data_IF_500803746007
#
_entry.id   IF_500803746007
#
_cell.length_a   1.000
_cell.length_b   1.000
_cell.length_c   1.000
_cell.angle_alpha   90.00
_cell.angle_beta   90.00
_cell.angle_gamma   90.00
#
_symmetry.space_group_name_H-M   'P 1'
#
loop_
_entity.id
_entity.type
_entity.pdbx_description
1 polymer ?
#
# COMPACT_ATOMS: atom_id res chain seq x y z
N UNK A 1 -15.53 -6.36 -39.49
CA UNK A 1 -14.02 -6.28 -38.85
C UNK A 1 -14.44 -5.63 -37.25
N UNK A 2 -14.88 -6.12 -36.42
CA UNK A 2 -15.27 -5.87 -34.96
C UNK A 2 -14.34 -5.13 -34.59
N UNK A 3 -14.10 -3.49 -34.57
CA UNK A 3 -13.56 -2.91 -33.32
C UNK A 3 -14.01 -2.71 -32.25
N UNK A 4 -13.14 -3.55 -31.04
CA UNK A 4 -14.04 -3.03 -29.77
C UNK A 4 -12.07 -2.01 -28.99
N UNK A 5 -12.73 -1.19 -28.62
CA UNK A 5 -11.87 -0.67 -27.99
C UNK A 5 -11.86 -0.36 -26.25
N UNK A 6 -11.27 -0.06 -24.93
CA UNK A 6 -11.54 0.36 -24.06
C UNK A 6 -10.71 1.47 -23.49
N UNK A 7 -11.47 2.72 -23.13
CA UNK A 7 -11.25 3.39 -22.66
C UNK A 7 -11.28 3.66 -21.32
N UNK A 8 -10.19 3.79 -20.62
CA UNK A 8 -9.50 4.07 -19.32
C UNK A 8 -9.23 5.62 -18.67
N UNK A 9 -9.73 5.99 -17.85
CA UNK A 9 -9.55 7.43 -16.82
C UNK A 9 -9.59 7.52 -15.64
N UNK A 10 -8.77 8.17 -15.15
CA UNK A 10 -9.16 8.35 -13.54
C UNK A 10 -9.08 10.34 -13.45
N UNK A 11 -8.71 10.86 -12.14
CA UNK A 11 -9.29 12.24 -12.18
C UNK A 11 -8.21 13.43 -13.23
N UNK A 12 -6.70 12.22 -12.70
CA UNK A 12 -5.69 13.07 -13.58
C UNK A 12 -4.95 12.42 -14.91
N UNK A 13 -5.80 11.43 -15.04
CA UNK A 13 -5.01 10.61 -16.16
C UNK A 13 -3.91 9.58 -15.79
N UNK A 14 -3.54 9.53 -14.62
CA UNK A 14 -2.13 9.29 -14.70
C UNK A 14 -1.93 7.87 -13.84
N UNK A 15 -2.02 8.34 -12.08
CA UNK A 15 -1.12 6.93 -11.55
C UNK A 15 -2.10 5.64 -11.41
N UNK A 16 -3.26 6.11 -11.44
CA UNK A 16 -4.54 4.45 -11.88
C UNK A 16 -5.00 4.48 -12.79
N UNK A 17 -4.73 5.36 -13.67
CA UNK A 17 -4.85 4.70 -15.25
C UNK A 17 -3.38 4.05 -15.62
N UNK A 18 -2.30 3.89 -14.77
CA UNK A 18 -1.10 3.57 -15.11
C UNK A 18 -1.46 1.95 -14.63
N UNK A 19 -1.81 1.98 -13.25
CA UNK A 19 -2.16 0.84 -12.55
C UNK A 19 -3.17 0.06 -13.57
N UNK A 20 -3.88 0.16 -14.03
CA UNK A 20 -4.97 -0.35 -14.81
C UNK A 20 -4.71 -1.03 -15.68
N UNK A 21 -3.92 0.02 -16.70
CA UNK A 21 -2.78 -0.64 -18.21
C UNK A 21 -2.04 -1.37 -17.70
N UNK A 22 -1.42 -1.24 -17.05
CA UNK A 22 -0.17 -2.12 -16.73
C UNK A 22 -0.85 -3.89 -15.96
N UNK A 23 -1.68 -3.75 -15.14
CA UNK A 23 -2.74 -4.98 -15.27
C UNK A 23 -3.31 -5.89 -16.52
N UNK A 24 -3.86 -4.55 -17.11
CA UNK A 24 -4.03 -5.38 -18.96
C UNK A 24 -2.86 -5.88 -19.43
N UNK A 25 -1.92 -5.55 -19.53
CA UNK A 25 -0.78 -5.72 -20.17
C UNK A 25 -0.44 -6.77 -19.52
N UNK A 26 -0.28 -7.55 -18.44
CA UNK A 26 -0.10 -8.56 -17.40
C UNK A 26 -0.68 -9.54 -17.54
N UNK A 27 -2.20 -9.27 -17.96
CA UNK A 27 -3.26 -10.18 -17.89
C UNK A 27 -3.25 -10.96 -19.63
N UNK A 28 -3.04 -9.88 -20.16
CA UNK A 28 -3.11 -10.23 -21.28
C UNK A 28 -1.82 -11.35 -21.72
N UNK A 29 -0.62 -10.76 -21.45
CA UNK A 29 0.44 -11.69 -21.65
C UNK A 29 1.15 -11.19 -22.10
N UNK A 30 1.18 -9.78 -22.84
CA UNK A 30 1.90 -9.05 -23.89
C UNK A 30 3.39 -8.31 -23.05
N UNK A 31 2.83 -8.53 -21.80
CA UNK A 31 4.89 -8.23 -20.55
C UNK A 31 4.46 -9.26 -19.37
N UNK A 32 5.48 -9.57 -18.72
CA UNK A 32 5.50 -10.68 -17.87
C UNK A 32 5.78 -10.32 -16.77
N UNK A 33 6.29 -9.07 -16.45
CA UNK A 33 6.72 -8.22 -15.39
C UNK A 33 6.25 -7.12 -15.04
N UNK A 34 5.94 -6.54 -14.07
CA UNK A 34 5.09 -4.93 -13.90
C UNK A 34 5.73 -3.95 -14.34
N UNK A 35 7.09 -3.93 -14.45
CA UNK A 35 8.20 -2.91 -14.63
C UNK A 35 8.49 -2.46 -16.30
N UNK A 36 8.08 -3.67 -17.24
CA UNK A 36 7.94 -3.50 -18.43
C UNK A 36 6.32 -2.70 -19.16
N UNK A 37 5.40 -3.07 -18.41
CA UNK A 37 4.65 -2.73 -18.30
C UNK A 37 4.23 -1.18 -17.62
N UNK A 38 5.05 -0.81 -16.86
CA UNK A 38 5.29 1.13 -16.60
C UNK A 38 6.34 1.54 -17.22
N UNK A 39 7.42 1.28 -17.93
CA UNK A 39 8.06 1.57 -19.25
C UNK A 39 7.09 1.51 -20.07
N UNK A 40 6.51 0.95 -20.65
CA UNK A 40 5.41 0.95 -22.08
C UNK A 40 4.54 1.81 -21.79
N UNK A 41 3.87 2.63 -20.17
CA UNK A 41 3.01 3.55 -20.21
C UNK A 41 4.16 5.29 -20.45
N UNK A 42 4.88 4.61 -19.58
CA UNK A 42 5.58 5.87 -19.77
C UNK A 42 6.38 6.67 -20.95
N UNK A 43 7.17 5.54 -21.68
CA UNK A 43 6.83 5.74 -23.12
C UNK A 43 5.82 6.10 -23.97
N UNK A 44 4.70 6.13 -23.94
CA UNK A 44 3.30 6.13 -24.58
C UNK A 44 2.60 7.70 -23.72
N UNK A 45 3.04 7.84 -22.50
CA UNK A 45 2.16 8.82 -22.09
C UNK A 45 2.80 9.27 -20.95
N UNK A 46 3.55 9.26 -19.75
CA UNK A 46 3.99 9.75 -18.53
C UNK A 46 5.03 8.66 -17.71
N UNK A 47 6.14 9.01 -17.78
CA UNK A 47 6.50 8.04 -16.12
C UNK A 47 5.72 8.34 -15.07
N UNK A 48 5.61 7.53 -13.99
CA UNK A 48 4.58 7.25 -12.89
C UNK A 48 5.90 6.87 -11.91
N UNK A 49 6.04 7.37 -11.46
CA UNK A 49 6.67 6.12 -9.95
C UNK A 49 5.36 5.87 -8.93
N UNK A 50 5.22 4.48 -8.99
CA UNK A 50 4.00 3.87 -8.47
C UNK A 50 4.30 3.32 -7.37
N UNK A 51 3.20 3.83 -6.12
CA UNK A 51 3.11 3.73 -4.72
C UNK A 51 3.91 1.83 -4.61
N UNK A 52 4.84 1.59 -3.89
CA UNK A 52 4.76 0.10 -3.47
C UNK A 52 3.77 -0.85 -3.20
N UNK A 53 2.87 -0.25 -2.59
CA UNK A 53 1.42 -0.79 -2.68
C UNK A 53 1.09 -1.35 -4.07
N UNK A 54 0.91 -0.60 -5.04
CA UNK A 54 0.00 -0.52 -6.38
C UNK A 54 0.90 -1.75 -6.86
N UNK A 55 2.46 -1.12 -7.04
CA UNK A 55 3.47 -2.39 -7.49
C UNK A 55 3.15 -3.77 -6.95
N UNK A 56 2.91 -4.10 -6.05
CA UNK A 56 2.78 -4.73 -5.07
C UNK A 56 1.44 -5.69 -5.73
N UNK A 57 0.16 -5.35 -5.59
CA UNK A 57 -0.58 -5.43 -6.12
C UNK A 57 -0.58 -6.19 -7.77
N UNK A 58 0.21 -5.45 -8.76
CA UNK A 58 0.64 -5.88 -10.12
C UNK A 58 1.51 -7.18 -9.72
N UNK A 59 1.97 -7.60 -8.86
CA UNK A 59 2.50 -8.80 -8.63
C UNK A 59 1.97 -9.81 -7.87
N UNK A 60 1.09 -9.39 -7.13
CA UNK A 60 0.11 -10.37 -6.78
C UNK A 60 -0.98 -10.76 -8.29
N UNK A 61 -1.51 -9.98 -9.18
CA UNK A 61 -2.08 -10.13 -9.80
C UNK A 61 -1.10 -11.40 -11.18
N UNK A 62 0.34 -10.57 -11.44
CA UNK A 62 0.93 -11.76 -11.72
C UNK A 62 1.46 -13.14 -11.35
N UNK A 63 0.85 -13.05 -10.02
CA UNK A 63 1.28 -14.54 -9.30
C UNK A 63 -0.18 -15.46 -9.79
N UNK A 64 -1.33 -14.59 -9.37
CA UNK A 64 -2.67 -15.50 -10.31
C UNK A 64 -2.55 -16.04 -11.21
N UNK A 65 -2.01 -15.23 -12.70
CA UNK A 65 -2.38 -15.26 -14.05
C UNK A 65 -1.26 -16.41 -14.49
N UNK A 66 -0.06 -16.59 -13.84
CA UNK A 66 1.12 -17.47 -14.35
C UNK A 66 0.41 -18.70 -14.35
N UNK A 67 1.01 -19.72 -15.59
CA UNK A 67 0.62 -21.10 -15.47
C UNK A 67 0.36 -21.65 -14.21
N UNK A 68 0.88 -21.68 -13.57
CA UNK A 68 0.85 -22.56 -12.04
C UNK A 68 0.33 -21.55 -11.04
N UNK A 69 -0.70 -21.16 -11.16
CA UNK A 69 -1.37 -19.92 -10.08
C UNK A 69 -0.98 -20.53 -8.94
N UNK A 70 -0.52 -19.16 -8.16
CA UNK A 70 -0.69 -18.69 -6.58
C UNK A 70 -1.45 -18.41 -6.32
N UNK A 71 -2.50 -18.76 -5.54
CA UNK A 71 -4.11 -18.52 -4.96
C UNK A 71 -4.07 -17.87 -3.56
N UNK A 72 -4.50 -16.81 -3.44
CA UNK A 72 -4.29 -16.30 -1.80
C UNK A 72 -5.03 -17.27 -1.22
N UNK A 73 -5.34 -17.72 0.14
CA UNK A 73 -5.71 -18.23 1.74
C UNK A 73 -6.87 -17.08 1.85
N UNK A 74 -7.68 -17.48 2.44
CA UNK A 74 -8.96 -16.83 3.04
C UNK A 74 -8.69 -17.19 4.89
N UNK A 75 -7.56 -17.19 5.50
CA UNK A 75 -6.94 -17.63 6.87
C UNK A 75 -6.68 -16.32 7.11
N UNK A 76 -7.70 -15.80 8.42
CA UNK A 76 -7.25 -14.28 9.12
C UNK A 76 -5.84 -14.53 9.59
N UNK A 77 -5.70 -12.88 9.68
CA UNK A 77 -4.17 -12.70 10.41
C UNK A 77 -4.60 -11.71 11.59
N UNK A 78 -4.19 -12.59 12.67
CA UNK A 78 -3.97 -11.48 14.47
C UNK A 78 -2.77 -10.66 13.74
N UNK A 79 -2.88 -9.45 14.32
CA UNK A 79 -2.30 -8.01 14.02
C UNK A 79 -1.68 -8.39 15.32
N UNK A 80 -0.83 -8.43 16.04
CA UNK A 80 -0.59 -8.20 17.06
C UNK A 80 0.63 -7.11 17.93
N UNK A 81 1.58 -6.49 17.09
CA UNK A 81 2.27 -5.40 17.24
C UNK A 81 2.82 -4.44 15.87
N UNK A 82 2.97 -3.74 15.80
CA UNK A 82 4.18 -2.83 14.97
C UNK A 82 5.15 -2.33 14.98
N UNK A 83 6.34 -2.51 15.04
CA UNK A 83 7.74 -1.92 14.94
C UNK A 83 8.31 -1.14 14.51
N UNK A 84 8.67 -0.30 14.54
CA UNK A 84 9.30 0.79 13.15
C UNK A 84 10.57 1.34 14.04
N UNK A 85 11.83 0.92 12.67
CA UNK A 85 13.19 1.38 13.29
C UNK A 85 13.92 1.90 12.69
N UNK A 86 14.39 3.02 12.19
CA UNK A 86 14.65 3.91 13.83
C UNK A 86 13.38 4.80 14.11
N UNK A 87 13.37 5.13 15.28
CA UNK A 87 12.58 5.98 15.50
C UNK A 87 11.91 7.45 14.41
N UNK A 88 11.15 7.83 14.05
CA UNK A 88 11.06 8.51 12.98
C UNK A 88 10.86 9.93 13.39
N UNK A 89 11.34 11.26 12.92
CA UNK A 89 11.32 12.56 12.97
C UNK A 89 10.52 13.44 13.16
N UNK A 90 9.48 13.22 13.20
CA UNK A 90 8.58 13.81 12.77
C UNK A 90 7.48 15.21 13.58
N UNK A 91 8.55 15.79 14.73
CA UNK A 91 8.20 16.75 15.58
C UNK A 91 8.90 18.34 14.60
N UNK A 92 8.27 19.45 15.42
CA UNK A 92 8.64 20.11 14.66
C UNK A 92 10.48 20.34 14.99
N UNK A 93 11.03 19.47 16.16
CA UNK A 93 12.61 19.51 16.57
C UNK A 93 13.20 18.88 15.67
N UNK A 94 12.65 17.94 15.13
CA UNK A 94 12.90 16.74 14.24
C UNK A 94 13.73 15.46 15.15
N UNK A 95 13.17 15.51 16.56
CA UNK A 95 14.14 14.59 17.56
C UNK A 95 12.96 13.59 17.56
N UNK A 96 11.76 13.38 17.76
CA UNK A 96 10.74 12.22 17.68
C UNK A 96 9.60 12.47 16.75
N UNK A 97 8.55 11.71 17.12
CA UNK A 97 7.19 11.82 16.62
C UNK A 97 6.34 10.73 17.83
N UNK A 98 5.25 11.37 18.07
CA UNK A 98 3.84 10.72 18.66
C UNK A 98 3.30 10.26 17.47
N UNK A 99 3.58 8.88 17.26
CA UNK A 99 2.64 7.82 16.33
C UNK A 99 1.55 7.27 17.02
N UNK A 100 0.04 7.27 16.24
CA UNK A 100 -0.78 6.52 16.34
C UNK A 100 -1.04 6.03 15.03
N UNK A 101 -1.77 4.39 15.22
CA UNK A 101 -1.91 3.83 13.82
C UNK A 101 -3.67 3.58 13.71
N UNK A 102 -3.86 3.56 12.44
CA UNK A 102 -5.34 2.78 12.25
C UNK A 102 -5.39 1.42 10.95
N UNK A 103 -5.82 0.95 11.61
CA UNK A 103 -5.95 -0.10 10.38
C UNK A 103 -7.36 -0.26 10.02
N UNK A 104 -7.37 -0.35 8.52
CA UNK A 104 -8.29 -0.52 7.42
C UNK A 104 -8.35 -2.16 6.88
N UNK A 105 -10.11 -2.56 6.92
CA UNK A 105 -9.55 -3.95 6.31
C UNK A 105 -10.59 -3.56 4.94
N UNK A 106 -10.40 -3.71 3.55
CA UNK A 106 -11.11 -2.89 2.39
C UNK A 106 -11.65 -1.70 3.02
N UNK A 107 -12.68 -1.14 2.88
CA UNK A 107 -12.92 0.63 3.11
C UNK A 107 -13.24 0.54 4.85
N UNK A 108 -13.58 -0.18 5.30
CA UNK A 108 -14.04 -0.19 6.52
C UNK A 108 -12.80 0.08 8.14
N UNK A 109 -12.57 0.93 8.71
CA UNK A 109 -11.73 0.72 10.02
C UNK A 109 -11.81 0.04 11.64
N UNK A 110 -11.23 -0.60 11.06
CA UNK A 110 -10.88 -1.66 12.13
C UNK A 110 -10.67 -1.61 13.97
N UNK A 111 -9.41 -0.76 14.04
CA UNK A 111 -8.93 0.05 14.59
C UNK A 111 -8.08 1.29 14.41
N UNK A 112 -8.26 1.85 15.62
CA UNK A 112 -7.57 3.36 15.65
C UNK A 112 -6.91 3.67 17.26
N UNK A 113 -5.66 3.57 17.24
CA UNK A 113 -5.02 3.84 18.53
C UNK A 113 -4.63 5.49 18.86
N UNK A 114 -5.55 6.20 18.38
CA UNK A 114 -5.40 7.69 18.23
C UNK A 114 -6.32 7.70 19.58
N UNK A 115 -5.56 8.72 20.61
CA UNK A 115 -6.11 8.91 22.10
C UNK A 115 -6.22 10.82 21.98
N UNK A 116 -6.06 11.35 23.32
CA UNK A 116 -6.18 12.43 23.46
C UNK A 116 -4.56 13.24 23.71
N UNK A 117 -4.06 13.97 22.55
CA UNK A 117 -2.70 14.36 22.46
C UNK A 117 -1.95 14.44 23.34
N UNK A 118 -2.28 14.39 24.62
CA UNK A 118 -1.36 14.74 25.93
C UNK A 118 -0.75 12.87 26.03
N UNK A 119 -1.83 11.92 26.13
CA UNK A 119 -2.10 10.30 26.48
C UNK A 119 -0.88 9.71 25.29
N UNK A 120 -0.64 10.30 24.33
CA UNK A 120 -0.08 9.60 23.00
C UNK A 120 1.36 9.84 23.47
N UNK A 121 2.60 8.83 23.49
CA UNK A 121 3.91 8.27 24.09
C UNK A 121 4.57 9.36 23.00
N UNK A 122 5.55 10.18 23.50
CA UNK A 122 6.56 11.10 22.68
C UNK A 122 7.47 10.02 22.37
N UNK A 123 8.21 9.36 21.66
CA UNK A 123 9.22 8.67 21.05
C UNK A 123 10.12 9.76 20.86
N UNK A 124 11.46 8.99 21.34
CA UNK A 124 12.46 9.86 20.96
C UNK A 124 13.63 9.52 20.34
N UNK A 125 14.67 9.78 19.59
CA UNK A 125 16.07 8.89 19.24
C UNK A 125 16.68 8.22 20.14
N UNK A 126 16.26 8.29 21.37
CA UNK A 126 17.01 7.68 22.62
C UNK A 126 16.65 6.17 22.61
N UNK A 127 15.28 6.25 22.19
CA UNK A 127 14.13 4.72 22.08
C UNK A 127 14.49 3.90 21.47
N UNK A 128 15.05 4.22 19.90
CA UNK A 128 16.08 3.52 19.12
C UNK A 128 14.81 3.20 18.00
N UNK A 129 13.53 2.72 18.81
CA UNK A 129 12.36 2.59 17.80
C UNK A 129 11.07 2.47 18.39
N UNK A 130 10.29 2.65 17.49
CA UNK A 130 8.32 2.53 18.05
C UNK A 130 8.09 1.56 18.30
N UNK A 131 7.43 0.91 19.11
CA UNK A 131 6.46 -0.48 18.86
C UNK A 131 5.10 -0.16 20.04
N UNK A 132 3.86 -0.15 18.93
CA UNK A 132 2.54 -0.26 19.21
C UNK A 132 2.28 -1.29 19.24
N UNK A 133 1.32 -1.95 20.14
CA UNK A 133 0.74 -3.19 20.60
C UNK A 133 -0.40 -2.50 19.40
N UNK A 134 -0.85 -3.40 18.90
CA UNK A 134 -2.19 -3.76 18.24
C UNK A 134 -2.80 -5.07 18.57
N UNK A 135 -4.64 -4.91 18.59
CA UNK A 135 -5.16 -6.11 18.39
C UNK A 135 -6.56 -6.43 17.77
N UNK A 136 -6.19 -6.95 16.28
CA UNK A 136 -7.19 -6.75 15.62
C UNK A 136 -6.61 -8.20 14.61
N UNK A 137 -7.79 -8.99 14.07
CA UNK A 137 -7.42 -9.60 13.22
C UNK A 137 -7.82 -9.11 12.17
N UNK A 138 -7.38 -9.83 10.95
CA UNK A 138 -7.87 -8.80 9.48
C UNK A 138 -7.70 -9.95 8.25
N UNK A 139 -8.44 -10.20 7.24
CA UNK A 139 -8.39 -10.94 6.34
C UNK A 139 -8.56 -10.54 4.59
N UNK A 140 -7.98 -10.22 3.24
CA UNK A 140 -7.85 -10.10 2.57
C UNK A 140 -7.25 -8.59 2.18
N UNK A 141 -7.94 -7.54 2.01
CA UNK A 141 -6.93 -6.32 1.67
C UNK A 141 -7.08 -5.54 2.84
N UNK A 142 -5.99 -5.38 3.08
CA UNK A 142 -5.60 -4.70 4.76
C UNK A 142 -4.56 -2.90 3.98
N UNK A 143 -5.02 -2.30 5.04
CA UNK A 143 -4.44 -0.79 5.03
C UNK A 143 -4.27 -1.14 6.00
N UNK A 144 -3.02 -0.23 6.69
CA UNK A 144 -2.17 -0.11 8.27
C UNK A 144 -1.23 0.95 7.64
N UNK A 145 -1.88 2.28 8.97
CA UNK A 145 -1.33 3.07 8.42
C UNK A 145 -1.16 3.95 9.26
N UNK A 146 0.39 4.72 9.54
CA UNK A 146 0.78 5.61 10.62
C UNK A 146 0.77 6.69 10.85
N UNK A 147 0.45 7.51 11.83
CA UNK A 147 0.55 9.10 11.56
C UNK A 147 1.17 10.03 12.89
N UNK A 148 1.97 10.98 12.76
CA UNK A 148 2.22 11.51 13.95
C UNK A 148 1.16 12.80 14.09
N UNK A 149 0.96 12.20 15.50
CA UNK A 149 -0.36 13.13 15.63
C UNK A 149 0.60 14.90 16.07
N UNK A 150 0.12 15.92 15.42
CA UNK A 150 0.42 17.26 15.45
C UNK A 150 -0.57 18.38 16.54
#
# INVERSE_FOLDING_TARGET
LNVSAVVITCQDGKQFSAMLLCGLLLYSKLVKVPEDALQIFAVKRAPINMPPSQLRYLYYLSNIIRPEPVLPHFRPVSLVSITIQPVPLFTKARDGCRPYIEIYNEDRMLLSTLQEYDRLHMYTMSEGKVTLPLDTTVVGDVVVSVYHAR
#
